data_IF_866573772335
#
_entry.id   IF_866573772335
#
_cell.length_a   1.000
_cell.length_b   1.000
_cell.length_c   1.000
_cell.angle_alpha   90.00
_cell.angle_beta   90.00
_cell.angle_gamma   90.00
#
_symmetry.space_group_name_H-M   'P 1'
#
loop_
_entity.id
_entity.type
_entity.pdbx_description
1 polymer ?
#
# COMPACT_ATOMS: atom_id res chain seq x y z
N UNK A 1 67.98 -44.66 -17.65
CA UNK A 1 68.86 -45.46 -18.77
C UNK A 1 67.05 -44.91 -19.58
N UNK A 2 67.36 -44.29 -20.74
CA UNK A 2 66.93 -44.12 -22.47
C UNK A 2 65.52 -43.56 -22.49
N UNK A 3 65.34 -42.17 -22.99
CA UNK A 3 65.48 -42.11 -24.51
C UNK A 3 64.50 -42.92 -25.14
N UNK A 4 63.69 -41.76 -26.20
CA UNK A 4 63.29 -41.87 -27.26
C UNK A 4 61.75 -41.52 -27.37
N UNK A 5 61.28 -40.78 -28.19
CA UNK A 5 61.31 -39.79 -29.10
C UNK A 5 60.24 -39.87 -30.11
N UNK A 6 59.85 -38.72 -31.10
CA UNK A 6 59.60 -38.54 -32.26
C UNK A 6 58.17 -38.87 -32.05
N UNK A 7 57.55 -37.21 -32.81
CA UNK A 7 57.64 -36.18 -34.08
C UNK A 7 56.34 -36.48 -35.01
N UNK A 8 55.74 -35.24 -34.85
CA UNK A 8 55.39 -35.01 -36.46
C UNK A 8 54.07 -35.37 -36.56
N UNK A 9 53.39 -34.12 -36.96
CA UNK A 9 51.76 -34.19 -37.53
C UNK A 9 51.12 -32.69 -37.56
N UNK A 10 51.97 -31.37 -38.00
CA UNK A 10 51.63 -30.40 -38.80
C UNK A 10 50.34 -30.61 -39.85
N UNK A 11 48.76 -30.08 -39.69
CA UNK A 11 48.10 -29.66 -40.70
C UNK A 11 47.22 -28.65 -40.46
N UNK A 12 48.19 -27.24 -40.68
CA UNK A 12 47.44 -26.02 -41.13
C UNK A 12 46.00 -26.37 -41.86
N UNK A 13 44.57 -25.91 -40.97
CA UNK A 13 43.87 -25.24 -42.43
C UNK A 13 43.13 -24.21 -42.14
N UNK A 14 43.22 -23.49 -42.55
CA UNK A 14 43.16 -22.37 -42.74
C UNK A 14 41.42 -22.10 -43.60
N UNK A 15 41.01 -21.23 -42.87
CA UNK A 15 39.62 -21.49 -43.16
C UNK A 15 38.54 -19.57 -42.95
N UNK A 16 38.82 -19.29 -43.71
CA UNK A 16 38.41 -17.35 -44.03
C UNK A 16 37.03 -16.99 -43.05
N UNK A 17 37.56 -16.20 -42.84
CA UNK A 17 36.45 -15.09 -41.54
C UNK A 17 36.01 -14.33 -42.61
N UNK A 18 34.58 -14.29 -43.06
CA UNK A 18 33.24 -13.74 -43.82
C UNK A 18 32.98 -13.19 -42.44
N UNK A 19 33.42 -11.43 -42.54
CA UNK A 19 32.82 -10.75 -41.66
C UNK A 19 31.27 -9.83 -42.40
N UNK A 20 30.30 -10.16 -42.35
CA UNK A 20 29.36 -9.62 -42.40
C UNK A 20 28.48 -9.30 -41.13
N UNK A 21 28.48 -7.99 -41.05
CA UNK A 21 27.01 -7.15 -40.89
C UNK A 21 27.08 -6.56 -39.67
N UNK A 22 27.39 -5.21 -39.15
CA UNK A 22 26.72 -4.42 -38.50
C UNK A 22 25.55 -4.88 -38.09
N UNK A 23 24.73 -5.46 -37.19
CA UNK A 23 23.41 -5.75 -36.61
C UNK A 23 23.22 -5.01 -35.53
N UNK A 24 22.21 -3.47 -35.15
CA UNK A 24 21.84 -2.90 -34.59
C UNK A 24 21.43 -3.77 -33.03
N UNK A 25 22.24 -3.51 -32.15
CA UNK A 25 22.52 -3.79 -30.58
C UNK A 25 20.96 -3.07 -29.75
N UNK A 26 20.20 -3.79 -30.62
CA UNK A 26 18.71 -3.91 -29.61
C UNK A 26 19.13 -4.73 -28.38
N UNK A 27 19.39 -4.00 -27.51
CA UNK A 27 19.28 -4.83 -26.09
C UNK A 27 17.81 -5.48 -25.76
N UNK A 28 18.16 -7.04 -26.71
CA UNK A 28 17.28 -8.19 -25.62
C UNK A 28 17.08 -8.00 -24.34
N UNK A 29 16.10 -7.54 -23.61
CA UNK A 29 16.28 -7.76 -22.08
C UNK A 29 15.88 -8.91 -21.94
N UNK A 30 17.17 -9.58 -21.14
CA UNK A 30 17.09 -11.04 -20.70
C UNK A 30 15.49 -11.74 -20.53
N UNK A 31 14.97 -12.81 -21.04
CA UNK A 31 13.92 -13.93 -21.11
C UNK A 31 14.20 -15.31 -19.78
N UNK A 32 14.87 -14.64 -18.88
CA UNK A 32 15.23 -15.44 -17.90
C UNK A 32 14.02 -15.37 -16.73
N UNK A 33 14.71 -16.66 -16.04
CA UNK A 33 13.61 -16.43 -14.90
C UNK A 33 13.80 -15.33 -13.86
N UNK A 34 12.97 -14.64 -13.24
CA UNK A 34 12.46 -13.27 -12.41
C UNK A 34 11.88 -13.91 -11.02
N UNK A 35 12.49 -13.82 -9.86
CA UNK A 35 12.24 -13.57 -9.05
C UNK A 35 11.69 -12.44 -8.10
N UNK A 36 11.05 -12.07 -8.13
CA UNK A 36 10.36 -11.18 -7.64
C UNK A 36 9.78 -10.88 -6.10
N UNK A 37 10.54 -10.46 -4.94
CA UNK A 37 10.26 -10.38 -3.55
C UNK A 37 8.98 -9.34 -3.75
N UNK A 38 8.29 -9.63 -2.44
CA UNK A 38 6.75 -8.95 -2.15
C UNK A 38 6.54 -8.74 -0.83
N UNK A 39 7.05 -7.72 -0.37
CA UNK A 39 6.87 -7.31 1.16
C UNK A 39 5.70 -6.57 1.79
N UNK A 40 5.17 -6.98 2.98
CA UNK A 40 3.93 -6.53 3.47
C UNK A 40 3.69 -6.23 4.61
N UNK A 41 3.05 -5.46 5.04
CA UNK A 41 3.28 -5.16 6.83
C UNK A 41 2.28 -5.67 7.31
N UNK A 42 1.25 -6.56 7.11
CA UNK A 42 0.30 -6.97 7.82
C UNK A 42 0.14 -8.77 7.05
N UNK A 43 -0.10 -9.39 7.85
CA UNK A 43 0.02 -11.11 7.45
C UNK A 43 -1.10 -11.41 6.03
N UNK A 44 -0.13 -12.13 4.95
CA UNK A 44 -0.42 -12.66 3.85
C UNK A 44 -1.47 -13.48 3.89
N UNK A 45 -1.48 -14.43 4.89
CA UNK A 45 -2.92 -15.42 4.98
C UNK A 45 -4.48 -14.91 5.40
N UNK A 46 -4.55 -13.76 6.23
CA UNK A 46 -5.08 -13.48 6.90
C UNK A 46 -5.73 -11.90 6.22
N UNK A 47 -4.88 -11.23 6.00
CA UNK A 47 -5.71 -10.18 5.70
C UNK A 47 -6.35 -9.74 4.10
N UNK A 48 -6.94 -8.66 3.94
CA UNK A 48 -7.63 -8.39 2.77
C UNK A 48 -6.48 -8.43 1.72
N UNK A 49 -5.27 -7.57 2.16
CA UNK A 49 -3.93 -6.98 1.42
C UNK A 49 -3.16 -8.22 1.11
N UNK A 50 -2.88 -9.19 2.16
CA UNK A 50 -2.77 -10.41 1.88
C UNK A 50 -3.21 -11.13 0.91
N UNK A 51 -4.01 -11.39 0.76
CA UNK A 51 -5.14 -12.16 -0.03
C UNK A 51 -5.02 -11.88 -1.35
N UNK A 52 -4.98 -10.10 -1.51
CA UNK A 52 -4.56 -9.60 -3.29
C UNK A 52 -3.69 -9.51 -3.42
N UNK A 53 -2.07 -9.94 -2.56
CA UNK A 53 -0.97 -10.27 -3.26
C UNK A 53 -0.75 -11.78 -3.60
N UNK A 54 -1.71 -12.06 -3.01
CA UNK A 54 -1.58 -13.78 -3.17
C UNK A 54 -2.14 -14.03 -4.72
N UNK A 55 -3.21 -13.27 -5.07
CA UNK A 55 -3.63 -13.03 -6.45
C UNK A 55 -2.94 -12.52 -7.27
N UNK A 56 -2.19 -12.01 -7.23
CA UNK A 56 -1.13 -11.19 -7.88
C UNK A 56 -0.15 -12.21 -7.88
N UNK A 57 0.20 -12.94 -6.97
CA UNK A 57 1.44 -13.44 -7.28
C UNK A 57 0.90 -15.09 -8.42
N UNK A 58 -0.60 -15.68 -8.21
CA UNK A 58 -1.43 -16.79 -8.56
C UNK A 58 -1.08 -16.00 -10.09
N UNK A 59 -1.62 -14.63 -10.42
CA UNK A 59 -1.82 -14.53 -11.96
C UNK A 59 -0.14 -14.09 -12.73
N UNK A 60 0.76 -13.54 -12.09
CA UNK A 60 1.72 -13.36 -12.28
C UNK A 60 2.64 -14.61 -12.62
N UNK A 61 2.60 -15.90 -11.78
CA UNK A 61 3.36 -16.74 -12.07
C UNK A 61 2.71 -17.74 -13.12
N UNK A 62 0.84 -17.96 -13.12
CA UNK A 62 0.50 -18.24 -14.45
C UNK A 62 0.61 -18.01 -15.95
N UNK A 63 0.33 -16.56 -15.30
CA UNK A 63 0.05 -15.63 -16.82
C UNK A 63 1.89 -15.71 -17.42
N UNK A 64 2.62 -15.48 -16.79
CA UNK A 64 4.04 -15.93 -17.21
C UNK A 64 4.69 -17.33 -17.54
N UNK A 65 3.36 -18.60 -17.15
CA UNK A 65 4.06 -19.50 -17.10
C UNK A 65 5.31 -19.78 -16.70
N UNK A 66 5.32 -19.67 -14.90
CA UNK A 66 6.38 -19.81 -14.29
C UNK A 66 7.75 -19.25 -14.51
N UNK A 67 7.73 -18.40 -15.73
CA UNK A 67 9.22 -17.12 -16.05
C UNK A 67 9.36 -16.22 -14.78
N UNK A 68 8.00 -15.87 -14.16
CA UNK A 68 8.32 -14.58 -13.13
C UNK A 68 7.51 -15.23 -12.06
N UNK A 69 8.34 -15.27 -10.60
CA UNK A 69 7.91 -16.20 -9.38
C UNK A 69 7.75 -14.82 -8.51
N UNK A 70 6.97 -15.08 -7.95
CA UNK A 70 6.48 -13.73 -6.75
C UNK A 70 6.97 -14.17 -5.35
N UNK A 71 7.71 -14.36 -4.69
CA UNK A 71 7.53 -14.53 -3.01
C UNK A 71 7.41 -13.82 -2.24
N UNK A 72 6.04 -13.70 -1.18
CA UNK A 72 5.67 -13.24 -0.56
C UNK A 72 6.37 -13.28 1.25
N UNK A 73 6.45 -12.12 1.65
CA UNK A 73 6.56 -11.79 3.10
C UNK A 73 6.04 -10.86 3.87
N UNK A 74 5.01 -11.33 4.28
CA UNK A 74 3.84 -10.83 5.45
C UNK A 74 4.42 -10.23 7.06
N UNK A 75 3.53 -9.87 7.67
CA UNK A 75 4.18 -9.54 9.11
C UNK A 75 5.30 -8.18 9.17
N UNK A 76 5.67 -7.71 8.19
CA UNK A 76 7.05 -6.69 8.56
C UNK A 76 7.99 -7.31 8.48
N UNK A 77 8.16 -8.58 7.99
CA UNK A 77 9.73 -9.43 8.12
C UNK A 77 10.34 -8.52 7.74
N UNK A 78 10.23 -8.26 6.43
CA UNK A 78 11.30 -6.89 5.65
C UNK A 78 11.30 -5.97 6.35
N UNK A 79 10.65 -5.07 6.97
CA UNK A 79 10.40 -3.89 7.79
C UNK A 79 8.68 -3.75 7.68
N UNK A 80 8.69 -2.19 7.96
CA UNK A 80 7.70 -1.13 7.85
C UNK A 80 7.29 -0.90 6.56
N UNK A 81 6.26 0.01 6.48
CA UNK A 81 5.82 0.55 4.96
C UNK A 81 6.95 1.09 4.39
N UNK A 82 7.57 2.21 5.33
CA UNK A 82 8.72 3.22 4.69
C UNK A 82 9.86 2.73 4.67
N UNK A 83 10.24 1.96 5.61
CA UNK A 83 11.71 0.95 5.39
C UNK A 83 11.66 0.50 3.84
N UNK A 84 10.55 -0.70 3.67
CA UNK A 84 10.41 -1.52 2.43
C UNK A 84 9.96 -0.56 0.93
N UNK A 85 9.59 0.92 1.37
CA UNK A 85 9.78 1.59 0.20
C UNK A 85 11.22 2.34 0.12
N UNK A 86 11.91 2.38 0.81
CA UNK A 86 13.25 2.98 0.81
C UNK A 86 14.23 1.89 -0.09
N UNK A 87 13.33 0.15 0.41
CA UNK A 87 14.31 -0.39 -0.24
C UNK A 87 13.81 -0.65 -1.49
N UNK A 88 12.14 -0.09 -2.18
CA UNK A 88 12.29 -0.22 -3.53
C UNK A 88 12.82 0.85 -4.21
N UNK A 89 13.52 2.12 -3.80
CA UNK A 89 14.14 2.95 -4.32
C UNK A 89 15.48 2.95 -4.25
N UNK A 90 16.25 1.48 -3.67
CA UNK A 90 17.61 1.34 -3.46
C UNK A 90 17.47 -0.07 -4.96
N UNK A 91 16.36 -0.83 -4.86
CA UNK A 91 16.30 -1.43 -5.35
C UNK A 91 17.03 -3.06 -4.89
N UNK A 92 16.65 -3.01 -3.58
CA UNK A 92 16.73 -4.02 -2.58
C UNK A 92 15.50 -4.97 -2.40
N UNK A 93 14.34 -4.34 -2.78
CA UNK A 93 13.31 -5.28 -2.37
C UNK A 93 11.88 -4.79 -4.00
N UNK A 94 11.39 -5.96 -4.42
CA UNK A 94 11.17 -5.55 -5.76
C UNK A 94 9.81 -4.91 -5.68
N UNK A 95 9.08 -5.27 -4.59
CA UNK A 95 7.45 -5.30 -4.30
C UNK A 95 6.52 -5.15 -3.04
N UNK A 96 5.98 -3.85 -2.57
CA UNK A 96 5.74 -3.41 -1.78
C UNK A 96 4.38 -3.20 -1.39
N UNK A 97 3.27 -3.07 -1.11
CA UNK A 97 1.72 -3.11 -0.78
C UNK A 97 1.51 -1.84 0.62
N UNK A 98 2.02 -0.67 0.71
CA UNK A 98 1.66 -0.03 1.84
C UNK A 98 0.30 0.90 1.62
N UNK A 99 -0.24 0.78 2.88
CA UNK A 99 -1.34 2.36 2.93
C UNK A 99 -0.33 3.33 2.59
N UNK A 100 -1.37 4.12 1.49
CA UNK A 100 -1.21 5.56 0.94
C UNK A 100 -0.88 6.58 1.84
N UNK A 101 -0.84 6.81 3.24
CA UNK A 101 -0.69 7.71 4.16
C UNK A 101 0.78 7.58 4.40
N UNK A 102 1.64 6.83 4.28
CA UNK A 102 3.21 6.63 4.67
C UNK A 102 3.84 7.10 3.06
N UNK A 103 3.01 7.15 2.53
CA UNK A 103 3.44 7.22 0.68
C UNK A 103 3.73 8.46 0.78
N UNK A 104 3.02 9.21 1.39
CA UNK A 104 2.92 10.83 1.17
C UNK A 104 4.18 11.48 1.88
N UNK A 105 5.33 10.70 2.58
CA UNK A 105 7.09 11.36 2.47
C UNK A 105 7.32 11.13 1.07
N UNK A 106 7.00 10.17 0.25
CA UNK A 106 7.68 10.12 -1.09
C UNK A 106 6.78 10.66 -2.27
N UNK A 107 5.74 10.91 -2.24
CA UNK A 107 5.09 12.07 -3.16
C UNK A 107 4.30 12.79 -2.38
N UNK A 108 3.94 13.96 -1.92
CA UNK A 108 2.99 14.64 -1.31
C UNK A 108 1.48 14.68 -1.59
N UNK A 109 1.65 14.45 -3.40
CA UNK A 109 0.26 14.26 -3.98
C UNK A 109 -0.77 13.42 -3.34
N UNK A 110 0.21 11.88 -2.85
CA UNK A 110 -0.61 10.91 -2.03
C UNK A 110 -1.19 11.72 -0.89
N UNK A 111 -0.73 12.73 -0.11
CA UNK A 111 -1.57 13.50 0.91
C UNK A 111 -3.68 13.83 0.37
N UNK A 112 -3.33 13.95 -1.09
CA UNK A 112 -4.93 14.10 -1.31
C UNK A 112 -5.96 12.98 -0.58
N UNK A 113 -5.45 12.05 -0.64
CA UNK A 113 -6.49 10.56 -0.63
C UNK A 113 -6.58 10.51 1.53
N UNK A 114 -5.76 11.66 2.10
CA UNK A 114 -5.68 11.90 3.46
C UNK A 114 -6.57 12.57 4.22
N UNK A 115 -7.49 13.51 3.21
CA UNK A 115 -8.04 14.21 3.53
C UNK A 115 -9.33 13.87 4.14
N UNK A 116 -10.02 14.70 5.33
CA UNK A 116 -10.78 14.12 6.40
C UNK A 116 -12.59 13.77 5.14
N UNK A 117 -12.95 12.97 5.20
CA UNK A 117 -14.52 12.90 5.01
C UNK A 117 -14.39 12.87 3.45
N UNK A 118 -13.21 12.91 2.63
CA UNK A 118 -13.21 12.89 1.12
C UNK A 118 -14.05 12.03 0.62
N UNK A 119 -14.22 11.10 0.91
CA UNK A 119 -15.12 9.92 0.34
C UNK A 119 -16.18 9.44 1.32
N UNK A 120 -17.26 9.12 0.92
CA UNK A 120 -18.58 8.51 1.75
C UNK A 120 -18.76 7.48 1.17
N UNK A 121 -18.37 6.99 0.28
CA UNK A 121 -19.04 5.39 -0.30
C UNK A 121 -17.81 4.94 -1.31
N UNK A 122 -17.56 3.74 -1.15
CA UNK A 122 -16.42 3.00 -1.71
C UNK A 122 -15.82 3.13 -3.28
N UNK A 123 -16.92 3.10 -4.03
CA UNK A 123 -17.43 3.68 -5.38
C UNK A 123 -16.74 5.24 -5.30
N UNK A 124 -16.99 6.27 -4.88
CA UNK A 124 -16.35 7.53 -5.18
C UNK A 124 -14.92 7.11 -5.28
N UNK A 125 -14.18 6.64 -4.14
CA UNK A 125 -12.87 6.20 -4.10
C UNK A 125 -12.61 5.84 -4.97
N UNK A 126 -13.19 4.41 -5.65
CA UNK A 126 -12.88 3.84 -6.88
C UNK A 126 -12.92 4.89 -7.93
N UNK A 127 -13.50 5.75 -8.39
CA UNK A 127 -13.92 6.19 -9.53
C UNK A 127 -12.97 7.05 -9.35
N UNK A 128 -12.17 7.81 -8.25
CA UNK A 128 -10.87 8.57 -8.68
C UNK A 128 -9.53 8.24 -8.80
N UNK A 129 -9.61 7.09 -7.78
CA UNK A 129 -8.41 6.17 -7.94
C UNK A 129 -7.93 5.26 -9.27
N UNK A 130 -8.99 4.96 -9.56
CA UNK A 130 -9.15 4.26 -10.67
C UNK A 130 -8.96 5.44 -12.69
N UNK A 131 -9.94 6.71 -11.76
CA UNK A 131 -9.56 7.72 -12.66
C UNK A 131 -8.33 8.24 -13.04
N UNK A 132 -8.32 10.08 -14.10
CA UNK A 132 -7.17 10.60 -14.07
C UNK A 132 -6.32 10.81 -12.97
N UNK A 133 -6.96 11.51 -11.94
CA UNK A 133 -6.12 11.92 -11.14
C UNK A 133 -5.23 10.82 -10.17
N UNK A 134 -6.02 9.79 -10.00
CA UNK A 134 -5.04 8.41 -9.43
C UNK A 134 -4.15 7.94 -9.93
N UNK A 135 -4.41 7.86 -11.41
CA UNK A 135 -2.99 7.60 -12.66
C UNK A 135 -1.76 8.57 -12.11
N UNK A 136 -1.88 9.66 -12.47
CA UNK A 136 -1.52 11.10 -12.61
C UNK A 136 -0.86 10.96 -10.60
N UNK A 137 -1.23 10.58 -9.97
CA UNK A 137 -0.64 10.38 -8.65
C UNK A 137 0.36 8.78 -8.81
N UNK A 138 -0.43 8.23 -8.71
CA UNK A 138 0.73 6.88 -9.03
C UNK A 138 2.05 6.96 -9.91
N UNK A 139 1.63 7.61 -10.75
CA UNK A 139 3.15 8.26 -11.67
C UNK A 139 3.50 9.43 -11.12
N UNK A 140 3.36 10.09 -10.20
CA UNK A 140 4.59 10.83 -9.49
C UNK A 140 5.60 10.10 -8.52
N UNK A 141 5.13 8.88 -8.46
CA UNK A 141 6.13 8.10 -7.57
C UNK A 141 7.61 7.72 -8.80
N UNK A 142 7.32 7.47 -10.02
CA UNK A 142 8.92 7.21 -10.79
C UNK A 142 9.72 8.47 -10.39
N UNK A 143 9.60 9.83 -10.28
CA UNK A 143 10.35 10.51 -9.67
C UNK A 143 11.39 9.75 -8.55
N UNK A 144 10.68 9.26 -7.75
CA UNK A 144 11.58 9.10 -6.74
C UNK A 144 11.64 7.05 -6.77
N UNK A 145 11.82 7.09 -7.91
CA UNK A 145 12.35 5.46 -8.42
C UNK A 145 11.61 3.92 -7.74
N UNK A 146 10.32 4.63 -8.20
CA UNK A 146 9.23 2.86 -7.69
C UNK A 146 8.17 3.71 -9.00
N UNK A 147 7.38 2.48 -9.51
CA UNK A 147 6.36 2.43 -9.84
C UNK A 147 5.12 2.34 -9.37
N UNK A 148 4.40 3.26 -9.53
CA UNK A 148 2.82 2.71 -9.05
C UNK A 148 2.41 1.77 -10.16
N UNK A 149 1.51 0.51 -9.27
CA UNK A 149 0.96 -0.53 -10.48
C UNK A 149 -0.64 -0.18 -10.38
N UNK A 150 -1.20 0.26 -9.14
CA UNK A 150 -3.04 0.00 -9.14
C UNK A 150 -3.24 0.27 -7.60
N UNK A 151 -4.34 0.69 -7.03
CA UNK A 151 -4.74 0.99 -5.97
C UNK A 151 -5.83 -0.47 -5.12
N UNK A 152 -4.93 -0.97 -4.36
CA UNK A 152 -6.07 -1.68 -3.75
C UNK A 152 -6.83 -1.34 -2.56
N UNK A 153 -7.76 -1.61 -2.19
CA UNK A 153 -8.57 -1.20 -0.43
C UNK A 153 -8.37 -1.76 0.65
N UNK A 154 -7.46 -0.66 1.15
CA UNK A 154 -7.37 -0.60 2.96
C UNK A 154 -8.89 -0.50 3.81
N UNK A 155 -9.41 1.01 3.26
CA UNK A 155 -10.87 1.04 3.43
C UNK A 155 -11.21 2.13 4.11
N UNK A 156 -12.60 2.51 4.60
CA UNK A 156 -12.77 3.47 5.38
C UNK A 156 -12.70 2.94 6.96
N UNK A 157 -11.57 4.10 7.71
CA UNK A 157 -11.19 4.19 9.10
C UNK A 157 -11.95 4.63 9.92
N UNK A 158 -12.39 3.76 11.17
CA UNK A 158 -12.59 3.31 12.54
C UNK A 158 -11.58 3.76 13.40
N UNK A 159 -12.69 4.53 14.78
CA UNK A 159 -11.87 4.91 15.94
C UNK A 159 -12.01 3.76 16.80
N UNK A 160 -10.89 3.29 18.04
CA UNK A 160 -11.03 2.09 18.76
C UNK A 160 -10.82 2.98 19.87
N UNK A 161 -10.45 2.78 21.00
CA UNK A 161 -9.94 3.10 22.53
C UNK A 161 -10.08 2.02 23.65
N UNK A 162 -9.60 2.11 24.60
CA UNK A 162 -9.94 1.45 26.02
C UNK A 162 -10.03 1.91 26.65
N UNK A 163 -10.63 3.25 26.90
CA UNK A 163 -11.36 3.89 27.56
C UNK A 163 -12.37 4.18 28.51
N UNK A 164 -13.06 4.72 27.03
CA UNK A 164 -14.69 5.44 27.19
C UNK A 164 -15.33 4.94 25.57
N UNK A 165 -16.60 5.03 25.42
CA UNK A 165 -17.52 5.39 24.07
C UNK A 165 -16.74 6.90 23.93
N UNK A 166 -16.76 6.96 22.14
CA UNK A 166 -16.71 7.97 21.57
C UNK A 166 -18.24 8.45 20.99
N UNK A 167 -18.86 9.58 20.99
CA UNK A 167 -20.08 9.44 20.75
C UNK A 167 -20.23 10.96 19.98
N UNK A 168 -19.32 11.59 20.08
CA UNK A 168 -19.03 13.14 19.64
C UNK A 168 -18.00 13.51 19.56
N UNK A 169 -17.77 14.49 19.09
CA UNK A 169 -16.37 14.73 18.61
C UNK A 169 -15.58 14.93 19.93
N UNK A 170 -16.22 15.52 21.23
CA UNK A 170 -15.50 16.01 22.37
C UNK A 170 -14.50 15.14 22.84
N UNK A 171 -15.16 13.73 22.64
CA UNK A 171 -15.13 12.43 23.84
C UNK A 171 -13.74 12.24 23.11
N UNK A 172 -13.29 12.57 21.90
CA UNK A 172 -11.56 12.47 21.74
C UNK A 172 -10.94 12.99 22.75
N UNK A 173 -11.21 14.14 23.17
CA UNK A 173 -10.43 14.80 24.07
C UNK A 173 -9.26 14.46 24.76
N UNK A 174 -7.85 14.97 24.62
CA UNK A 174 -6.74 13.95 25.86
C UNK A 174 -6.57 12.37 24.99
N UNK A 175 -7.30 11.61 24.42
CA UNK A 175 -7.04 10.79 24.01
C UNK A 175 -5.92 10.49 23.00
N UNK A 176 -4.13 9.44 23.96
CA UNK A 176 -3.69 9.55 23.01
C UNK A 176 -4.15 8.09 21.71
N UNK A 177 -4.15 8.79 20.79
CA UNK A 177 -4.57 7.77 19.40
C UNK A 177 -3.10 8.02 19.01
N UNK A 178 -3.06 6.36 18.41
CA UNK A 178 -2.25 6.15 17.12
C UNK A 178 -2.77 6.44 16.27
N UNK A 179 -1.72 7.27 15.11
CA UNK A 179 -2.04 7.83 13.65
C UNK A 179 -1.02 7.09 12.69
N UNK A 180 -1.30 7.09 11.57
CA UNK A 180 -0.22 6.73 10.50
C UNK A 180 0.69 7.97 10.36
N UNK A 181 1.93 7.88 10.31
CA UNK A 181 3.29 8.97 10.07
C UNK A 181 2.64 9.69 8.51
N UNK A 182 1.69 10.68 9.11
CA UNK A 182 0.78 11.54 7.95
C UNK A 182 0.61 12.53 8.63
N UNK A 183 0.97 14.15 7.90
CA UNK A 183 0.93 15.04 8.65
C UNK A 183 -1.14 15.34 8.84
N UNK A 184 -1.43 14.88 7.88
CA UNK A 184 -3.51 15.29 7.67
C UNK A 184 -3.53 14.44 8.70
N UNK A 185 -3.27 13.64 9.19
CA UNK A 185 -3.97 12.69 10.34
C UNK A 185 -3.69 13.31 11.71
N UNK A 186 -2.50 13.81 11.62
CA UNK A 186 -2.10 14.56 12.88
C UNK A 186 -2.62 15.74 13.24
N UNK A 187 -2.85 16.78 12.35
CA UNK A 187 -3.13 17.75 12.53
C UNK A 187 -4.91 17.37 13.04
N UNK A 188 -5.59 16.92 11.91
CA UNK A 188 -7.24 16.21 11.73
C UNK A 188 -7.76 15.73 13.42
N UNK A 189 -6.96 14.83 14.19
CA UNK A 189 -7.28 14.23 15.36
C UNK A 189 -6.70 15.39 16.26
N UNK A 190 -5.57 16.39 16.00
CA UNK A 190 -5.46 17.68 16.77
C UNK A 190 -6.83 18.35 16.58
N UNK A 191 -7.41 18.99 15.61
CA UNK A 191 -8.62 19.88 16.16
C UNK A 191 -9.42 19.09 16.53
N UNK A 192 -9.67 17.89 16.60
CA UNK A 192 -10.71 17.10 16.90
C UNK A 192 -10.47 16.63 18.70
N UNK A 193 -9.23 17.29 19.12
CA UNK A 193 -9.24 17.59 20.61
C UNK A 193 -8.36 16.17 21.32
N UNK A 194 -7.95 15.43 20.11
CA UNK A 194 -7.11 14.00 20.51
C UNK A 194 -5.60 14.68 20.81
N UNK A 195 -4.58 13.81 21.38
CA UNK A 195 -3.27 13.68 21.21
C UNK A 195 -2.84 12.57 20.76
N UNK A 196 -2.55 12.62 18.79
CA UNK A 196 -2.59 11.85 17.78
C UNK A 196 -1.01 11.49 18.23
N UNK A 197 -0.37 10.25 18.03
CA UNK A 197 0.56 10.02 18.28
C UNK A 197 1.20 9.14 17.06
N UNK A 198 2.41 9.67 16.42
CA UNK A 198 2.45 9.30 14.82
C UNK A 198 3.39 7.72 15.28
N UNK A 199 3.02 6.59 14.78
CA UNK A 199 3.67 5.04 14.64
C UNK A 199 3.94 4.53 13.27
N UNK A 200 4.67 3.29 13.24
CA UNK A 200 4.66 2.53 12.07
C UNK A 200 3.77 1.39 13.05
N UNK A 201 2.69 0.68 11.93
CA UNK A 201 2.06 -0.28 12.19
C UNK A 201 2.42 -1.31 13.12
N UNK A 202 3.49 -1.90 12.60
CA UNK A 202 4.03 -3.49 13.42
C UNK A 202 4.18 -2.87 15.15
N UNK A 203 4.71 -1.60 15.54
CA UNK A 203 4.33 -1.08 17.36
C UNK A 203 2.76 -0.70 17.66
N UNK A 204 2.51 -1.04 17.03
CA UNK A 204 0.80 -0.22 17.68
C UNK A 204 0.62 -1.30 18.32
N UNK A 205 0.19 -2.79 18.12
CA UNK A 205 -0.43 -3.74 19.22
C UNK A 205 0.65 -3.79 20.23
N UNK A 206 1.75 -3.74 20.38
CA UNK A 206 2.37 -3.56 21.65
C UNK A 206 2.10 -2.64 22.59
N UNK A 207 2.00 -1.15 22.21
CA UNK A 207 1.56 -0.13 22.23
C UNK A 207 0.13 0.31 23.13
N UNK A 208 -0.32 -0.34 22.15
CA UNK A 208 -2.17 -0.70 22.58
C UNK A 208 -1.74 -1.59 24.12
N UNK A 209 -1.22 -2.70 23.89
CA UNK A 209 -1.29 -3.74 25.19
C UNK A 209 -0.53 -3.55 26.72
N UNK A 210 0.43 -2.43 25.84
CA UNK A 210 1.05 -1.56 27.36
C UNK A 210 0.37 -0.73 28.06
N UNK A 211 -0.41 0.02 27.11
CA UNK A 211 -1.40 1.16 27.40
C UNK A 211 -0.69 2.42 27.18
N UNK A 212 0.43 2.45 26.39
CA UNK A 212 1.54 3.67 26.23
C UNK A 212 0.27 4.46 25.44
N UNK A 213 -0.64 3.91 24.56
CA UNK A 213 -1.40 4.60 23.84
C UNK A 213 -2.49 4.33 24.40
N UNK A 214 -4.09 5.21 24.20
CA UNK A 214 -5.30 4.92 24.62
C UNK A 214 -6.27 4.55 23.52
N UNK A 215 -5.91 4.13 22.59
CA UNK A 215 -6.37 3.90 20.82
C UNK A 215 -5.23 3.84 19.80
N UNK A 216 -6.26 3.78 18.58
CA UNK A 216 -5.95 4.31 17.11
C UNK A 216 -6.75 3.71 15.99
N UNK A 217 -7.04 3.95 15.33
CA UNK A 217 -7.91 4.21 14.28
C UNK A 217 -7.45 2.93 12.65
N UNK A 218 -7.92 2.74 12.31
CA UNK A 218 -8.11 1.55 10.74
C UNK A 218 -9.23 0.98 10.63
N UNK A 219 -9.13 0.59 8.89
CA UNK A 219 -10.48 -0.17 8.63
C UNK A 219 -10.70 -1.67 9.61
N UNK A 220 -11.92 -2.08 9.59
CA UNK A 220 -12.57 -3.08 10.40
C UNK A 220 -11.76 -4.39 9.95
N UNK A 221 -11.04 -4.84 9.24
CA UNK A 221 -10.34 -5.43 8.44
C UNK A 221 -9.34 -5.73 9.24
N UNK A 222 -8.56 -4.71 9.46
CA UNK A 222 -7.21 -4.53 10.50
C UNK A 222 -7.55 -4.38 11.43
N UNK A 223 -8.55 -3.71 12.19
CA UNK A 223 -8.82 -3.87 13.65
C UNK A 223 -8.80 -5.18 14.08
N UNK A 224 -9.03 -6.01 12.94
CA UNK A 224 -9.67 -7.40 13.65
C UNK A 224 -8.18 -8.38 13.08
N UNK A 225 -7.73 -8.12 11.81
CA UNK A 225 -6.77 -8.86 11.61
C UNK A 225 -5.53 -9.01 12.50
N UNK A 226 -5.19 -7.67 12.63
CA UNK A 226 -4.38 -7.12 13.76
C UNK A 226 -4.64 -7.35 15.17
N UNK A 227 -5.31 -7.99 15.71
CA UNK A 227 -5.79 -8.24 17.35
C UNK A 227 -6.33 -7.04 18.21
N UNK A 228 -6.87 -5.75 17.19
CA UNK A 228 -6.77 -5.00 18.15
C UNK A 228 -7.83 -5.06 18.97
N UNK A 229 -8.86 -5.60 18.76
CA UNK A 229 -10.04 -5.90 19.80
C UNK A 229 -9.42 -6.11 21.20
N UNK A 230 -8.27 -7.70 21.09
CA UNK A 230 -8.43 -8.05 22.25
C UNK A 230 -7.71 -7.12 23.29
N UNK A 231 -7.20 -5.45 22.79
CA UNK A 231 -7.10 -4.39 24.05
C UNK A 231 -7.89 -3.30 23.88
N UNK A 232 -8.75 -3.10 22.94
CA UNK A 232 -9.27 -1.98 22.43
C UNK A 232 -10.80 -2.70 22.76
N UNK A 233 -11.15 -1.76 23.83
CA UNK A 233 -12.71 -2.14 24.74
C UNK A 233 -14.09 -1.33 23.55
N UNK A 234 -13.99 -0.45 23.22
CA UNK A 234 -14.47 0.27 22.30
C UNK A 234 -14.55 1.04 21.02
N UNK A 235 -15.65 1.21 19.85
CA UNK A 235 -15.36 1.56 19.19
C UNK A 235 -16.46 2.33 17.93
N UNK A 236 -16.02 3.11 17.49
CA UNK A 236 -16.19 4.26 16.91
C UNK A 236 -16.52 4.38 15.63
N UNK A 237 -18.05 3.80 14.52
CA UNK A 237 -17.82 3.50 13.30
C UNK A 237 -18.02 5.29 12.96
N UNK A 238 -16.93 6.16 12.01
CA UNK A 238 -17.11 7.10 11.90
C UNK A 238 -16.81 7.10 10.25
N UNK A 239 -15.75 6.68 9.66
CA UNK A 239 -15.83 6.59 8.15
C UNK A 239 -14.64 8.27 7.90
N UNK A 240 -13.76 8.63 8.75
CA UNK A 240 -13.59 9.87 8.87
C UNK A 240 -11.62 9.99 7.88
N UNK A 241 -11.39 8.63 7.54
CA UNK A 241 -10.74 8.50 6.38
C UNK A 241 -10.96 7.17 5.42
N UNK A 242 -10.88 7.70 4.48
CA UNK A 242 -10.71 6.29 3.83
C UNK A 242 -9.14 6.24 2.79
N UNK A 243 -8.51 4.97 3.37
CA UNK A 243 -7.46 5.22 2.41
C UNK A 243 -7.27 3.99 1.84
N UNK A 244 -6.75 4.08 0.29
CA UNK A 244 -6.22 2.97 -0.36
C UNK A 244 -4.58 2.07 0.17
N UNK A 245 -4.27 0.82 -0.16
CA UNK A 245 -2.86 0.16 -0.48
C UNK A 245 -2.77 0.86 -1.56
N UNK A 246 -0.99 1.23 -2.13
CA UNK A 246 -1.27 1.18 -3.30
C UNK A 246 0.27 -0.05 -3.45
N UNK A 247 -0.15 -0.75 -4.63
CA UNK A 247 0.83 -1.80 -5.22
C UNK A 247 1.90 -1.15 -6.12
N UNK A 248 2.70 -1.43 -5.75
CA UNK A 248 3.80 -0.65 -6.32
C UNK A 248 5.32 -1.74 -6.27
N UNK A 249 6.08 -1.59 -7.80
CA UNK A 249 7.39 -1.90 -7.99
C UNK A 249 8.35 -1.05 -7.85
N UNK A 250 9.54 -1.87 -7.37
CA UNK A 250 10.83 -1.08 -7.82
C UNK A 250 11.15 -0.44 -9.58
N UNK A 251 11.56 0.72 -9.90
CA UNK A 251 11.97 1.16 -10.99
C UNK A 251 13.15 0.47 -11.41
N UNK A 252 14.07 -0.21 -10.54
CA UNK A 252 15.15 -0.95 -10.97
C UNK A 252 14.92 -2.60 -11.64
N UNK A 253 13.84 -2.68 -10.33
CA UNK A 253 13.19 -4.31 -11.09
C UNK A 253 12.05 -4.09 -12.01
N UNK A 254 11.80 -2.78 -12.24
CA UNK A 254 10.69 -2.94 -13.19
C UNK A 254 11.00 -2.71 -14.92
N UNK A 255 12.24 -1.90 -14.68
CA UNK A 255 13.11 -1.92 -16.26
C UNK A 255 14.03 -3.21 -16.61
N UNK A 256 14.20 -3.91 -15.69
CA UNK A 256 14.83 -5.30 -16.16
C UNK A 256 13.51 -6.03 -16.82
N UNK A 257 12.35 -6.32 -16.62
CA UNK A 257 11.64 -6.66 -17.33
C UNK A 257 11.45 -6.37 -18.79
N UNK A 258 10.86 -7.28 -19.84
CA UNK A 258 10.93 -6.75 -21.28
C UNK A 258 9.56 -6.34 -21.20
N UNK A 259 8.73 -5.60 -22.13
CA UNK A 259 7.65 -4.98 -22.22
C UNK A 259 6.78 -5.77 -22.20
N UNK A 260 6.73 -6.77 -22.67
CA UNK A 260 5.71 -7.76 -22.73
C UNK A 260 5.73 -8.56 -20.83
N UNK A 261 6.25 -8.29 -20.24
CA UNK A 261 6.20 -8.81 -19.13
C UNK A 261 5.60 -7.72 -18.20
N UNK A 262 6.22 -6.53 -18.62
CA UNK A 262 5.67 -4.91 -18.18
C UNK A 262 4.28 -4.84 -17.78
N UNK A 263 3.64 -5.12 -19.61
CA UNK A 263 2.15 -5.16 -19.42
C UNK A 263 1.40 -6.74 -18.94
N UNK A 264 2.22 -7.42 -18.77
CA UNK A 264 1.74 -8.91 -18.08
C UNK A 264 1.57 -8.56 -16.80
N UNK A 265 2.88 -8.21 -16.07
CA UNK A 265 2.34 -7.87 -14.73
C UNK A 265 1.43 -6.47 -14.63
N UNK A 266 1.41 -5.07 -15.07
CA UNK A 266 0.31 -4.63 -14.89
C UNK A 266 -1.38 -4.74 -15.03
N UNK A 267 -1.45 -5.58 -16.01
CA UNK A 267 -2.64 -6.24 -15.86
C UNK A 267 -2.64 -7.59 -15.36
N UNK A 268 -2.10 -8.61 -14.42
CA UNK A 268 -2.43 -9.02 -13.19
C UNK A 268 -2.43 -8.40 -12.03
N UNK A 269 -1.63 -7.27 -11.96
CA UNK A 269 -2.28 -6.38 -10.58
C UNK A 269 -3.46 -5.58 -11.09
N UNK A 270 -3.95 -5.22 -11.87
CA UNK A 270 -5.48 -4.56 -12.22
C UNK A 270 -6.42 -5.68 -11.98
N UNK A 271 -6.09 -6.89 -12.52
CA UNK A 271 -6.84 -8.09 -12.09
C UNK A 271 -7.33 -8.39 -10.55
N UNK A 272 -5.70 -8.42 -9.97
CA UNK A 272 -5.55 -8.50 -8.29
C UNK A 272 -6.41 -7.40 -7.37
N UNK A 273 -6.59 -6.33 -8.24
CA UNK A 273 -7.35 -5.03 -7.15
C UNK A 273 -8.22 -5.50 -7.18
N UNK A 274 -8.86 -5.95 -8.36
CA UNK A 274 -10.37 -6.32 -8.70
C UNK A 274 -10.91 -7.17 -7.71
N UNK A 275 -9.73 -8.37 -7.17
CA UNK A 275 -10.44 -9.42 -6.07
C UNK A 275 -10.13 -8.81 -5.25
N UNK A 276 -9.14 -8.24 -4.62
CA UNK A 276 -8.78 -7.82 -3.71
C UNK A 276 -10.40 -6.56 -3.13
N UNK A 277 -10.11 -5.72 -4.06
CA UNK A 277 -12.00 -4.97 -3.51
C UNK A 277 -13.09 -5.78 -3.04
N UNK A 278 -13.36 -6.42 -3.56
CA UNK A 278 -14.38 -7.41 -3.35
C UNK A 278 -13.96 -8.33 -2.45
N UNK A 279 -13.35 -8.59 -2.01
CA UNK A 279 -13.01 -9.74 -0.76
C UNK A 279 -12.59 -8.45 0.60
N UNK A 280 -11.89 -7.41 0.62
CA UNK A 280 -12.12 -6.39 1.22
C UNK A 280 -13.55 -5.90 1.83
N UNK A 281 -14.63 -5.39 0.90
CA UNK A 281 -15.58 -5.03 1.16
C UNK A 281 -16.28 -6.13 2.18
N UNK A 282 -16.41 -7.31 1.27
CA UNK A 282 -16.90 -9.01 2.29
C UNK A 282 -16.35 -8.89 3.92
N UNK A 283 -14.95 -8.89 3.72
CA UNK A 283 -14.54 -8.98 5.27
C UNK A 283 -14.70 -7.70 5.69
N UNK A 284 -15.00 -6.76 5.67
CA UNK A 284 -15.37 -5.35 6.74
C UNK A 284 -16.11 -5.69 7.27
N UNK A 285 -17.94 -5.98 6.65
CA UNK A 285 -18.67 -6.53 6.82
C UNK A 285 -18.52 -7.52 7.99
N UNK A 286 -18.41 -8.41 7.50
CA UNK A 286 -17.76 -9.97 8.25
C UNK A 286 -17.01 -9.87 9.79
N UNK A 287 -16.08 -8.98 9.68
CA UNK A 287 -14.93 -8.73 10.85
C UNK A 287 -15.76 -7.82 11.48
N UNK A 288 -16.83 -6.70 11.39
CA UNK A 288 -16.97 -5.79 12.43
C UNK A 288 -17.83 -6.95 13.07
N UNK A 289 -18.72 -8.05 12.62
CA UNK A 289 -19.57 -9.08 13.21
C UNK A 289 -18.38 -9.70 14.48
N UNK A 290 -17.39 -9.92 13.44
CA UNK A 290 -16.51 -10.72 15.01
C UNK A 290 -15.85 -10.13 15.72
N UNK A 291 -15.58 -8.67 15.62
CA UNK A 291 -14.90 -7.51 16.74
C UNK A 291 -16.30 -7.12 17.63
N UNK A 292 -17.60 -7.39 17.23
CA UNK A 292 -18.58 -7.03 18.31
C UNK A 292 -18.80 -8.78 18.98
N UNK A 293 -18.83 -9.75 18.36
CA UNK A 293 -18.98 -10.96 19.33
C UNK A 293 -17.49 -11.41 19.86
N UNK A 294 -16.66 -10.50 20.19
CA UNK A 294 -15.43 -10.34 20.94
C UNK A 294 -15.57 -9.66 22.09
N UNK A 295 -16.79 -9.37 22.07
CA UNK A 295 -17.38 -8.22 22.96
C UNK A 295 -16.88 -6.42 23.42
N UNK A 296 -16.07 -6.59 22.16
CA UNK A 296 -16.41 -4.53 22.18
C UNK A 296 -17.18 -4.49 21.42
N UNK A 297 -17.51 -2.94 22.61
CA UNK A 297 -18.78 -2.21 22.12
C UNK A 297 -18.49 -1.15 20.97
N UNK A 298 -19.98 -1.25 20.20
CA UNK A 298 -19.64 -0.50 18.99
C UNK A 298 -20.63 0.22 18.69
N UNK A 299 -20.14 1.85 18.93
CA UNK A 299 -21.06 2.89 18.71
C UNK A 299 -20.82 3.41 17.15
N UNK A 300 -21.88 4.37 16.92
CA UNK A 300 -22.19 4.84 15.44
C UNK A 300 -22.14 6.47 15.46
N UNK A 301 -21.17 7.02 15.20
CA UNK A 301 -21.40 8.54 15.05
C UNK A 301 -22.95 8.96 14.71
N UNK A 302 -23.77 10.11 15.50
CA UNK A 302 -24.91 10.41 14.57
C UNK A 302 -24.16 11.50 13.65
N UNK A 303 -25.23 11.82 12.34
CA UNK A 303 -25.13 12.37 11.13
C UNK A 303 -24.73 13.69 11.49
N UNK A 304 -25.04 14.36 12.72
CA UNK A 304 -25.14 15.90 13.45
C UNK A 304 -23.88 15.85 13.63
N UNK A 305 -22.95 14.52 14.47
CA UNK A 305 -21.48 14.67 15.18
C UNK A 305 -20.57 14.54 13.70
N UNK A 306 -20.85 14.14 12.70
CA UNK A 306 -20.21 13.77 11.42
C UNK A 306 -20.23 14.79 10.66
N UNK A 307 -21.11 15.28 10.46
CA UNK A 307 -21.47 16.88 10.02
C UNK A 307 -20.75 18.14 10.71
N UNK A 308 -20.73 18.08 12.07
CA UNK A 308 -19.73 18.76 12.70
C UNK A 308 -18.37 18.73 12.63
N UNK A 309 -17.71 17.15 12.73
CA UNK A 309 -16.41 16.55 12.57
C UNK A 309 -15.90 17.11 10.90
N UNK A 310 -16.39 17.45 10.32
CA UNK A 310 -16.26 17.97 9.26
C UNK A 310 -16.27 19.42 8.94
N UNK A 311 -17.14 20.06 9.49
CA UNK A 311 -17.18 21.35 9.64
C UNK A 311 -15.55 22.22 10.27
N UNK A 312 -15.22 21.05 11.12
CA UNK A 312 -14.11 21.20 12.46
C UNK A 312 -12.62 21.03 11.38
N UNK A 313 -12.86 20.00 10.52
CA UNK A 313 -11.34 19.78 9.76
C UNK A 313 -11.81 20.42 8.11
N UNK A 314 -12.80 21.14 8.07
CA UNK A 314 -12.54 21.82 6.79
C UNK A 314 -10.93 23.25 6.40
N UNK A 315 -10.23 23.82 7.93
CA UNK A 315 -9.17 24.29 7.67
C UNK A 315 -8.49 23.32 7.35
N UNK A 316 -8.02 21.13 7.34
CA UNK A 316 -6.62 20.92 6.63
C UNK A 316 -7.12 21.11 5.22
N UNK A 317 -7.80 20.63 4.77
CA UNK A 317 -8.23 21.04 3.29
C UNK A 317 -7.34 22.56 2.77
N UNK A 318 -7.44 23.79 3.24
CA UNK A 318 -6.73 24.84 2.82
C UNK A 318 -5.00 24.56 3.19
N UNK A 319 -4.80 24.09 4.24
CA UNK A 319 -3.75 23.93 4.52
C UNK A 319 -2.73 23.26 3.84
N UNK A 320 -3.82 21.91 3.37
CA UNK A 320 -2.55 21.26 2.58
C UNK A 320 -2.57 21.08 0.87
N UNK A 321 -3.92 21.88 1.05
CA UNK A 321 -3.64 22.51 -1.09
C UNK A 321 -2.80 22.76 -1.64
N UNK A 322 -1.95 23.77 -0.89
CA UNK A 322 -0.40 23.85 -1.59
C UNK A 322 0.77 22.97 -1.95
N UNK A 323 0.63 21.67 -1.01
CA UNK A 323 1.18 20.46 -0.86
C UNK A 323 0.30 19.70 -1.84
N UNK A 324 -0.59 19.60 -2.10
CA UNK A 324 -1.15 18.54 -3.07
C UNK A 324 -1.20 18.88 -4.62
N UNK A 325 -1.40 20.43 -4.42
CA UNK A 325 -1.46 21.05 -6.03
C UNK A 325 -3.32 21.36 -6.08
N UNK A 326 -3.19 22.80 -5.65
CA UNK A 326 -4.71 23.69 -5.69
C UNK A 326 -6.03 22.63 -6.94
N UNK A 327 -5.16 22.59 -8.29
CA UNK A 327 -6.07 22.52 -9.16
C UNK A 327 -6.33 20.74 -9.18
N UNK A 328 -5.67 19.93 -8.93
CA UNK A 328 -5.77 18.59 -8.33
C UNK A 328 -6.43 18.23 -7.02
N UNK A 329 -6.44 18.98 -6.31
CA UNK A 329 -7.49 18.99 -5.43
C UNK A 329 -8.83 19.24 -5.88
N UNK A 330 -9.15 20.20 -6.31
CA UNK A 330 -10.36 20.76 -7.05
C UNK A 330 -10.90 19.89 -8.00
N UNK A 331 -9.86 19.31 -8.58
CA UNK A 331 -10.67 18.02 -9.83
C UNK A 331 -10.75 16.78 -8.82
N UNK A 332 -10.11 16.56 -8.20
CA UNK A 332 -10.57 15.08 -7.13
C UNK A 332 -11.80 15.60 -6.43
N UNK A 333 -11.75 16.70 -5.53
CA UNK A 333 -12.95 16.80 -4.71
C UNK A 333 -14.55 16.83 -6.04
N UNK A 334 -14.50 17.16 -7.40
CA UNK A 334 -15.30 17.01 -7.99
C UNK A 334 -15.63 15.96 -8.59
N UNK A 335 -14.45 15.15 -8.84
CA UNK A 335 -14.87 13.81 -9.18
C UNK A 335 -15.64 12.83 -8.00
N UNK A 336 -14.84 12.77 -6.85
CA UNK A 336 -15.61 12.70 -5.63
C UNK A 336 -16.85 12.82 -5.35
N UNK A 337 -17.68 13.47 -6.08
CA UNK A 337 -19.15 14.02 -6.15
C UNK A 337 -19.70 13.40 -7.00
#
# INVERSE_FOLDING_TARGET
>A
KKIVGVLTGLTMLLMSVLLTGCGDSGGQKATGNVTLKAGFGSSIDNSSGGQGLKKFKELVEKESGGRITVELFGDGQLGNDKSMMEALQMGTLDVTLPSSSPVSEFSKSFLAFDLPFLFTEPEQADKVLDGANGQEILKSLESVNIVGLCYFENGFRNITNSKHPVKKVEDLAGLKLRTMQNPIHLETFKIWGANPQPMAFNEVFTALEQKTLDGQENPNTIIYDAGFYETQKYMTISHHFYTPYVLMISKKSWDKLSPEDQKLIQQCANEAKTYQRETNRRLDTEYLGKIKEHGVTVDTLSPEEIAKMKEEAKPIYDKFSGDIGKERLDSIMKEAE
#
